data_IF_845927313209
#
_entry.id   IF_845927313209
#
_cell.length_a   1.000
_cell.length_b   1.000
_cell.length_c   1.000
_cell.angle_alpha   90.00
_cell.angle_beta   90.00
_cell.angle_gamma   90.00
#
_symmetry.space_group_name_H-M   'P 1'
#
loop_
_entity.id
_entity.type
_entity.pdbx_description
1 polymer ?
#
# COMPACT_ATOMS: atom_id res chain seq x y z
N UNK A 1 13.38 10.30 -16.04
CA UNK A 1 12.55 11.56 -15.87
C UNK A 1 11.25 10.91 -15.93
N UNK A 2 9.97 11.33 -15.00
CA UNK A 2 8.82 10.69 -15.53
C UNK A 2 8.61 9.26 -15.16
N UNK A 3 9.21 8.47 -14.09
CA UNK A 3 8.93 7.01 -13.77
C UNK A 3 7.63 6.79 -12.96
N UNK A 4 7.65 7.55 -12.43
CA UNK A 4 5.57 7.90 -11.78
C UNK A 4 4.77 7.72 -12.56
N UNK A 5 5.08 8.78 -13.68
CA UNK A 5 3.59 8.83 -14.47
C UNK A 5 3.37 7.51 -15.62
N UNK A 6 4.76 6.98 -16.05
CA UNK A 6 5.26 5.68 -16.46
C UNK A 6 4.32 4.32 -15.76
N UNK A 7 4.84 4.72 -14.33
CA UNK A 7 4.58 3.30 -13.56
C UNK A 7 2.72 3.28 -13.84
N UNK A 8 2.15 4.60 -13.44
CA UNK A 8 0.76 4.65 -13.20
C UNK A 8 0.35 4.63 -14.69
N UNK A 9 0.50 4.95 -15.99
CA UNK A 9 0.30 4.36 -17.43
C UNK A 9 0.31 2.44 -16.91
N UNK A 10 1.06 2.25 -17.26
CA UNK A 10 1.64 1.10 -16.78
C UNK A 10 0.09 -0.52 -15.80
N UNK A 11 0.41 0.49 -14.92
CA UNK A 11 -0.90 -0.01 -13.23
C UNK A 11 -2.17 0.33 -14.16
N UNK A 12 -2.64 1.33 -15.06
CA UNK A 12 -3.99 1.38 -15.20
C UNK A 12 -4.17 0.77 -16.68
N UNK A 13 -2.37 0.24 -17.42
CA UNK A 13 -3.22 -0.85 -18.55
C UNK A 13 -3.27 -2.21 -18.26
N UNK A 14 -3.20 -2.47 -16.12
CA UNK A 14 -2.90 -4.03 -16.21
C UNK A 14 -1.57 -4.32 -16.15
N UNK A 15 -0.87 -3.86 -16.93
CA UNK A 15 0.90 -4.16 -17.13
C UNK A 15 1.56 -4.78 -15.37
N UNK A 16 1.22 -5.36 -14.62
CA UNK A 16 1.63 -5.24 -13.42
C UNK A 16 2.82 -5.20 -12.93
N UNK A 17 3.81 -5.97 -14.06
CA UNK A 17 5.15 -6.41 -13.48
C UNK A 17 5.68 -5.33 -13.75
N UNK A 18 5.62 -4.77 -14.98
CA UNK A 18 6.30 -3.86 -15.57
C UNK A 18 5.66 -2.26 -14.64
N UNK A 19 4.76 -2.34 -13.95
CA UNK A 19 4.31 -1.16 -12.93
C UNK A 19 5.62 -1.32 -11.94
N UNK A 20 5.53 -2.13 -11.30
CA UNK A 20 6.50 -2.48 -10.47
C UNK A 20 7.98 -1.96 -10.61
N UNK A 21 8.13 -2.99 -11.97
CA UNK A 21 9.55 -2.18 -12.40
C UNK A 21 10.00 -0.86 -12.51
N UNK A 22 8.87 -0.05 -13.36
CA UNK A 22 8.83 1.71 -13.10
C UNK A 22 8.99 2.21 -11.88
N UNK A 23 8.04 1.41 -10.47
CA UNK A 23 8.29 2.06 -9.40
C UNK A 23 9.40 1.76 -8.47
N UNK A 24 10.25 0.78 -9.36
CA UNK A 24 11.91 0.83 -8.38
C UNK A 24 12.96 1.79 -9.08
N UNK A 25 12.49 2.60 -9.97
CA UNK A 25 12.91 4.04 -10.41
C UNK A 25 12.79 4.73 -9.87
N UNK A 26 12.04 5.17 -9.50
CA UNK A 26 11.14 6.06 -8.63
C UNK A 26 12.29 6.53 -7.33
N UNK A 27 11.97 8.23 -6.26
CA UNK A 27 12.76 8.43 -5.39
C UNK A 27 11.81 7.13 -4.27
N UNK A 28 12.23 6.09 -3.43
CA UNK A 28 11.93 5.56 -2.46
C UNK A 28 11.37 6.34 -1.25
N UNK A 29 11.30 7.12 -1.27
CA UNK A 29 10.24 8.65 -0.36
C UNK A 29 9.46 8.97 -1.34
N UNK A 30 9.03 8.83 -2.58
CA UNK A 30 7.61 9.51 -3.28
C UNK A 30 6.80 9.11 -2.25
N UNK A 31 5.77 9.49 -1.76
CA UNK A 31 4.65 9.20 -1.12
C UNK A 31 3.83 8.22 -2.02
N UNK A 32 3.28 9.16 -3.45
CA UNK A 32 2.80 8.51 -4.52
C UNK A 32 3.04 6.98 -5.19
N UNK A 33 4.50 7.13 -5.21
CA UNK A 33 4.89 5.86 -5.95
C UNK A 33 4.92 4.67 -4.89
N UNK A 34 4.65 5.20 -3.93
CA UNK A 34 4.64 4.06 -2.42
C UNK A 34 3.09 3.75 -2.46
N UNK A 35 2.40 4.78 -2.54
CA UNK A 35 0.50 4.49 -2.55
C UNK A 35 0.70 3.73 -3.92
N UNK A 36 0.90 3.67 -5.54
CA UNK A 36 0.83 3.12 -6.06
C UNK A 36 1.10 1.58 -5.67
N UNK A 37 2.12 1.39 -5.42
CA UNK A 37 2.94 -0.10 -5.12
C UNK A 37 2.37 -1.05 -3.88
N UNK A 38 1.70 -0.17 -2.90
CA UNK A 38 0.97 -0.88 -1.98
C UNK A 38 -0.56 -1.11 -3.13
N UNK A 39 -0.98 -0.21 -3.92
CA UNK A 39 -2.36 -1.00 -4.31
C UNK A 39 -1.90 -1.86 -5.67
N UNK A 40 -1.00 -2.05 -6.06
CA UNK A 40 -0.32 -3.10 -7.18
C UNK A 40 -0.65 -4.21 -5.86
N UNK A 41 0.12 -4.51 -5.10
CA UNK A 41 0.48 -5.49 -3.94
C UNK A 41 -0.75 -6.02 -3.54
N UNK A 42 -1.45 -5.07 -3.14
CA UNK A 42 -2.87 -5.14 -3.43
C UNK A 42 -3.28 -6.23 -4.40
N UNK A 43 -3.74 -6.05 -5.22
CA UNK A 43 -4.43 -6.44 -6.76
C UNK A 43 -3.54 -8.22 -7.21
N UNK A 44 -2.24 -7.94 -6.78
CA UNK A 44 -1.27 -8.91 -6.58
C UNK A 44 -1.35 -10.03 -5.51
N UNK A 45 -2.58 -10.10 -4.82
CA UNK A 45 -2.75 -11.08 -3.37
C UNK A 45 -1.46 -11.03 -2.47
N UNK A 46 -0.24 -9.85 -2.72
CA UNK A 46 0.41 -9.60 -1.48
C UNK A 46 0.10 -8.53 -0.43
N UNK A 47 -0.99 -9.15 0.08
CA UNK A 47 -1.63 -8.41 1.51
C UNK A 47 -0.74 -7.62 2.59
N UNK A 48 0.02 -8.48 3.26
CA UNK A 48 1.23 -8.37 3.74
C UNK A 48 2.03 -6.86 3.62
N UNK A 49 2.30 -7.00 2.78
CA UNK A 49 3.38 -5.94 1.79
C UNK A 49 2.82 -4.45 1.39
N UNK A 50 1.40 -4.81 1.38
CA UNK A 50 0.46 -3.81 1.09
C UNK A 50 0.08 -3.18 2.00
N UNK A 51 -0.07 -3.60 3.39
CA UNK A 51 -0.33 -3.43 4.55
C UNK A 51 0.91 -2.76 5.16
N UNK A 52 2.03 -3.58 5.12
CA UNK A 52 3.27 -2.64 5.55
C UNK A 52 3.71 -1.49 5.18
N UNK A 53 3.27 -0.93 4.03
CA UNK A 53 3.08 0.30 2.96
C UNK A 53 2.10 1.22 3.66
N UNK A 54 0.88 0.74 3.19
CA UNK A 54 -0.20 1.96 4.01
C UNK A 54 -0.09 1.99 5.57
N UNK A 55 0.34 0.97 5.97
CA UNK A 55 0.74 1.49 7.71
C UNK A 55 1.74 2.54 8.09
N UNK A 56 2.97 2.64 7.52
CA UNK A 56 3.91 3.47 7.39
C UNK A 56 3.53 4.88 6.64
N UNK A 57 2.56 4.79 4.97
CA UNK A 57 2.00 6.54 4.99
C UNK A 57 1.28 6.79 5.91
N UNK A 58 0.07 5.78 6.64
CA UNK A 58 -0.59 6.69 7.38
C UNK A 58 -0.21 7.05 8.54
N UNK A 59 1.07 6.66 9.23
CA UNK A 59 1.86 7.05 10.52
C UNK A 59 2.81 8.80 9.84
N UNK A 60 3.19 8.47 8.64
CA UNK A 60 4.14 9.60 8.18
C UNK A 60 3.88 10.70 7.47
N UNK A 61 2.48 10.03 6.62
CA UNK A 61 2.36 11.24 5.52
C UNK A 61 1.14 11.48 5.92
N UNK A 62 0.51 13.15 5.29
CA UNK A 62 -0.94 13.40 5.73
C UNK A 62 -0.86 14.16 4.29
N UNK A 63 -2.06 13.80 4.00
CA UNK A 63 -2.82 14.85 2.51
C UNK A 63 -4.11 14.97 2.22
N UNK A 64 -4.69 15.28 1.00
CA UNK A 64 -6.21 15.21 1.10
C UNK A 64 -6.87 14.13 0.52
N UNK A 65 -5.66 12.72 0.63
CA UNK A 65 -5.81 11.51 0.40
C UNK A 65 -6.06 10.75 1.20
N UNK A 66 -5.67 11.13 2.95
CA UNK A 66 -5.95 10.32 3.95
C UNK A 66 -6.87 9.43 3.97
N UNK A 67 -8.02 9.90 3.67
CA UNK A 67 -9.31 8.71 4.10
C UNK A 67 -9.56 8.07 2.76
N UNK A 68 -8.85 8.39 1.79
CA UNK A 68 -9.05 6.89 0.42
C UNK A 68 -7.96 5.68 1.09
N UNK A 69 -6.71 6.55 1.78
CA UNK A 69 -5.50 5.63 2.02
C UNK A 69 -5.88 4.76 3.15
N UNK A 70 -6.78 5.38 4.42
CA UNK A 70 -7.60 4.44 5.32
C UNK A 70 -8.66 3.01 4.85
N UNK A 71 -9.35 3.89 3.79
CA UNK A 71 -10.13 2.60 3.02
C UNK A 71 -9.26 1.73 2.58
N UNK A 72 -8.29 1.96 1.98
CA UNK A 72 -7.74 0.91 1.09
C UNK A 72 -6.46 0.05 2.27
N UNK A 73 -6.16 0.77 3.10
CA UNK A 73 -5.43 0.02 4.47
C UNK A 73 -6.70 -0.92 4.94
N UNK A 74 -8.16 -0.62 5.47
CA UNK A 74 -8.62 -1.30 6.11
C UNK A 74 -9.16 -2.55 5.28
N UNK A 75 -9.34 -2.41 3.51
CA UNK A 75 -9.71 -3.32 2.68
C UNK A 75 -8.43 -4.61 2.32
N UNK A 76 -7.23 -3.95 2.81
CA UNK A 76 -6.45 -4.64 3.05
C UNK A 76 -6.08 -5.84 4.11
N UNK A 77 -6.49 -5.21 5.71
CA UNK A 77 -6.83 -5.74 6.78
C UNK A 77 -7.88 -6.67 6.63
N UNK A 78 -8.46 -6.40 6.15
CA UNK A 78 -10.15 -7.35 5.54
C UNK A 78 -9.67 -8.32 4.90
N UNK A 79 -9.06 -8.35 3.73
CA UNK A 79 -8.14 -9.52 3.04
C UNK A 79 -7.27 -10.36 3.96
N UNK A 80 -6.18 -10.12 4.81
CA UNK A 80 -5.48 -10.81 5.88
C UNK A 80 -6.42 -11.67 6.56
N UNK A 81 -7.63 -11.27 7.27
CA UNK A 81 -8.22 -11.41 8.35
C UNK A 81 -9.30 -13.26 7.58
N UNK A 82 -9.92 -12.32 6.57
CA UNK A 82 -10.32 -13.99 5.62
C UNK A 82 -9.53 -14.74 4.92
N UNK A 83 -8.20 -14.88 5.15
CA UNK A 83 -6.82 -15.23 4.52
C UNK A 83 -6.89 -16.25 5.96
N UNK A 84 -6.86 -15.97 7.41
CA UNK A 84 -6.70 -16.47 8.55
C UNK A 84 -5.73 -15.98 8.86
N UNK A 85 -4.72 -14.81 8.24
CA UNK A 85 -3.50 -14.85 8.37
C UNK A 85 -3.65 -13.24 9.67
N UNK A 86 -4.27 -13.63 10.77
CA UNK A 86 -4.32 -12.86 11.76
C UNK A 86 -3.26 -12.13 12.42
N UNK A 87 -2.73 -10.34 11.80
CA UNK A 87 -1.87 -9.90 12.45
C UNK A 87 -2.80 -9.75 14.17
N UNK A 88 -1.94 -10.28 15.23
CA UNK A 88 -2.39 -10.16 16.53
C UNK A 88 -2.27 -9.06 16.79
N UNK A 89 -3.65 -8.30 16.83
CA UNK A 89 -3.92 -6.88 17.66
C UNK A 89 -3.01 -6.59 18.96
N UNK A 90 -1.55 -6.42 19.22
CA UNK A 90 -1.63 -5.96 20.59
C UNK A 90 -2.41 -4.72 21.70
N UNK A 91 -3.32 -4.88 21.96
CA UNK A 91 -4.24 -4.69 22.57
C UNK A 91 -3.63 -4.39 23.66
N UNK A 92 -2.85 -3.43 24.00
CA UNK A 92 -1.76 -3.12 25.75
C UNK A 92 -3.68 -2.71 26.84
N UNK A 93 -3.86 -4.20 27.19
CA UNK A 93 -4.98 -4.36 28.58
C UNK A 93 -3.78 -3.33 29.48
N UNK A 94 -4.54 -1.74 29.64
CA UNK A 94 -3.91 -0.75 31.15
C UNK A 94 -4.39 -1.35 31.78
N UNK A 95 -3.17 -2.12 32.86
CA UNK A 95 -3.29 -2.45 34.32
C UNK A 95 -3.52 -1.85 34.90
N UNK A 96 -4.57 -1.76 36.07
CA UNK A 96 -5.21 -0.44 36.57
C UNK A 96 -5.03 0.85 36.69
#
# INVERSE_FOLDING_TARGET
ECAFEKAYILYRLERNDEALEALAACDPKDHRALELKAQLCYRLDQFQEALDIFRDLLRNHSDSYDDERKANYLAVQAQLEAMGLKQVTFIPVRST
#
